data_IF_202751899629
#
_entry.id   IF_202751899629
#
_cell.length_a   1.000
_cell.length_b   1.000
_cell.length_c   1.000
_cell.angle_alpha   90.00
_cell.angle_beta   90.00
_cell.angle_gamma   90.00
#
_symmetry.space_group_name_H-M   'P 1'
#
loop_
_entity.id
_entity.type
_entity.pdbx_description
1 polymer ?
#
# COMPACT_ATOMS: atom_id res chain seq x y z
N UNK A 1 18.23 -44.94 77.66
CA UNK A 1 19.57 -45.54 76.85
C UNK A 1 19.13 -45.31 75.92
N UNK A 2 19.96 -44.68 74.54
CA UNK A 2 20.45 -45.16 72.96
C UNK A 2 18.82 -45.00 72.25
N UNK A 3 18.67 -44.59 71.30
CA UNK A 3 19.94 -44.07 70.30
C UNK A 3 19.05 -42.66 69.35
N UNK A 4 18.97 -41.62 69.33
CA UNK A 4 19.15 -40.99 67.51
C UNK A 4 20.10 -41.89 67.10
N UNK A 5 19.58 -41.53 65.57
CA UNK A 5 20.34 -41.62 64.38
C UNK A 5 19.62 -40.93 62.89
N UNK A 6 19.56 -39.98 62.97
CA UNK A 6 19.49 -39.25 61.55
C UNK A 6 18.80 -39.35 60.46
N UNK A 7 17.77 -38.26 60.87
CA UNK A 7 17.21 -37.37 59.62
C UNK A 7 17.92 -36.70 58.61
N UNK A 8 17.23 -36.47 57.25
CA UNK A 8 17.29 -35.97 56.40
C UNK A 8 18.16 -37.05 54.71
N UNK A 9 16.80 -36.87 54.36
CA UNK A 9 17.31 -37.28 52.85
C UNK A 9 16.24 -37.79 52.13
N UNK A 10 15.32 -37.20 51.48
CA UNK A 10 15.16 -35.77 50.38
C UNK A 10 13.69 -35.25 50.19
N UNK A 11 13.17 -33.70 50.62
CA UNK A 11 12.32 -33.85 49.86
C UNK A 11 11.90 -33.48 48.89
N UNK A 12 10.78 -33.07 48.22
CA UNK A 12 10.19 -32.88 47.10
C UNK A 12 9.25 -33.36 45.62
N UNK A 13 8.29 -34.63 45.63
CA UNK A 13 7.56 -33.93 44.49
C UNK A 13 7.00 -32.93 43.97
N UNK A 14 6.06 -32.88 42.89
CA UNK A 14 6.26 -33.18 41.55
C UNK A 14 6.43 -32.97 40.60
N UNK A 15 6.40 -33.10 39.33
CA UNK A 15 5.15 -33.32 38.31
C UNK A 15 5.24 -34.59 37.14
N UNK A 16 4.86 -35.72 37.20
CA UNK A 16 4.56 -36.67 35.77
C UNK A 16 3.10 -36.38 36.08
N UNK A 17 2.29 -36.16 34.87
CA UNK A 17 0.92 -36.40 34.30
C UNK A 17 0.69 -35.96 33.32
N UNK A 18 0.29 -36.35 32.27
CA UNK A 18 -0.71 -36.19 30.64
C UNK A 18 0.90 -35.95 29.73
N UNK A 19 1.32 -37.20 29.63
CA UNK A 19 1.70 -37.38 28.18
C UNK A 19 0.53 -39.17 28.00
N UNK A 20 0.08 -39.02 26.71
CA UNK A 20 -0.10 -40.01 25.86
C UNK A 20 -1.59 -40.59 26.78
N UNK A 21 -2.79 -40.53 25.58
CA UNK A 21 -3.88 -41.07 25.67
C UNK A 21 -4.88 -40.34 24.49
N UNK A 22 -5.40 -40.77 23.37
CA UNK A 22 -6.86 -40.41 22.70
C UNK A 22 -6.29 -40.08 21.41
N UNK A 23 -5.29 -41.24 20.63
CA UNK A 23 -5.46 -41.11 18.93
C UNK A 23 -6.91 -41.96 19.04
N UNK A 24 -7.48 -41.69 17.59
CA UNK A 24 -8.75 -42.13 17.33
C UNK A 24 -10.27 -40.92 18.45
N UNK A 25 -10.18 -40.06 17.56
CA UNK A 25 -11.72 -39.76 16.64
C UNK A 25 -11.54 -38.20 16.26
N UNK A 26 -12.39 -37.94 15.67
CA UNK A 26 -12.63 -36.73 15.06
C UNK A 26 -11.73 -36.08 14.09
N UNK A 27 -10.93 -35.93 13.05
CA UNK A 27 -10.96 -35.45 11.63
C UNK A 27 -12.03 -34.22 11.77
N UNK A 28 -11.56 -33.07 12.26
CA UNK A 28 -12.17 -32.14 11.86
C UNK A 28 -11.04 -31.05 11.08
N UNK A 29 -10.97 -31.12 9.81
CA UNK A 29 -10.54 -30.13 9.54
C UNK A 29 -11.00 -28.58 10.13
N UNK A 30 -10.17 -27.79 11.19
CA UNK A 30 -10.36 -26.81 11.10
C UNK A 30 -9.42 -25.79 10.17
N UNK A 31 -9.98 -25.68 8.60
CA UNK A 31 -10.22 -24.84 7.65
C UNK A 31 -10.48 -23.53 8.73
N UNK A 32 -9.78 -22.87 9.44
CA UNK A 32 -9.44 -21.95 9.39
C UNK A 32 -9.60 -21.36 8.41
N UNK A 33 -10.78 -20.81 7.83
CA UNK A 33 -11.27 -19.94 6.77
C UNK A 33 -10.67 -18.78 7.81
N UNK A 34 -8.99 -18.27 7.64
CA UNK A 34 -9.06 -17.06 7.61
C UNK A 34 -9.81 -16.45 6.55
N UNK A 35 -11.44 -15.70 6.85
CA UNK A 35 -11.80 -15.06 5.58
C UNK A 35 -11.18 -14.18 5.85
N UNK A 36 -10.28 -13.90 4.78
CA UNK A 36 -9.90 -12.47 3.97
C UNK A 36 -10.38 -11.13 4.16
N UNK A 37 -10.74 -10.75 5.36
CA UNK A 37 -10.94 -9.50 5.26
C UNK A 37 -10.22 -9.06 4.68
N UNK A 38 -10.01 -8.86 3.84
CA UNK A 38 -9.70 -8.24 2.43
C UNK A 38 -11.37 -8.13 2.09
N UNK A 39 -12.14 -7.58 3.16
CA UNK A 39 -13.36 -6.78 2.99
C UNK A 39 -13.04 -5.79 2.21
N UNK A 40 -13.67 -5.24 1.06
CA UNK A 40 -12.83 -4.79 -0.27
C UNK A 40 -13.22 -2.84 0.52
N UNK A 41 -12.41 -2.34 0.51
CA UNK A 41 -12.46 -1.69 1.58
C UNK A 41 -12.49 -0.38 0.42
N UNK A 42 -13.56 -0.60 0.10
CA UNK A 42 -14.36 0.09 -1.06
C UNK A 42 -14.61 1.57 -0.51
N UNK A 43 -14.65 2.63 -0.61
CA UNK A 43 -14.99 3.98 -0.90
C UNK A 43 -16.38 4.47 -0.81
N UNK A 44 -17.41 3.55 -1.37
CA UNK A 44 -18.48 3.85 -1.31
C UNK A 44 -19.10 4.23 -2.49
N UNK A 45 -20.59 4.63 -2.64
CA UNK A 45 -19.99 5.67 -3.72
C UNK A 45 -19.92 6.95 -4.45
N UNK A 46 -19.37 6.64 -5.76
CA UNK A 46 -18.43 8.19 -5.66
C UNK A 46 -19.14 8.76 -6.72
N UNK A 47 -20.34 8.40 -7.23
CA UNK A 47 -21.24 8.78 -8.60
C UNK A 47 -21.47 10.72 -8.33
N UNK A 48 -21.67 11.01 -7.20
CA UNK A 48 -21.76 12.67 -7.08
C UNK A 48 -20.50 13.08 -7.87
N UNK A 49 -19.36 12.26 -6.94
CA UNK A 49 -17.71 13.01 -7.51
C UNK A 49 -17.68 12.82 -9.28
N UNK A 50 -18.03 11.82 -9.92
CA UNK A 50 -18.32 11.24 -11.19
C UNK A 50 -18.99 12.40 -11.98
N UNK A 51 -20.18 12.19 -11.54
CA UNK A 51 -20.81 13.83 -11.84
C UNK A 51 -20.35 15.02 -12.14
N UNK A 52 -19.19 15.70 -10.88
CA UNK A 52 -18.32 16.78 -10.83
C UNK A 52 -17.30 16.51 -12.16
N UNK A 53 -17.01 15.79 -12.10
CA UNK A 53 -15.64 15.54 -13.03
C UNK A 53 -16.47 15.75 -14.45
N UNK A 54 -17.48 14.92 -14.70
CA UNK A 54 -17.99 14.97 -16.01
C UNK A 54 -18.83 16.43 -16.36
N UNK A 55 -18.92 17.21 -15.49
CA UNK A 55 -19.78 18.64 -15.55
C UNK A 55 -18.57 19.69 -15.71
N UNK A 56 -17.21 19.01 -15.34
CA UNK A 56 -16.04 19.81 -15.15
C UNK A 56 -15.98 19.92 -16.71
N UNK A 57 -15.16 18.52 -17.00
CA UNK A 57 -14.88 18.36 -18.59
C UNK A 57 -15.94 19.09 -19.87
N UNK A 58 -16.99 19.01 -19.97
CA UNK A 58 -18.36 19.92 -20.28
C UNK A 58 -17.95 21.27 -20.49
N UNK A 59 -17.30 22.30 -19.51
CA UNK A 59 -16.99 23.26 -19.29
C UNK A 59 -16.13 23.18 -19.93
N UNK A 60 -14.94 22.50 -19.34
CA UNK A 60 -13.74 22.58 -20.08
C UNK A 60 -13.64 22.67 -21.68
N UNK A 61 -14.04 21.94 -22.17
CA UNK A 61 -14.51 20.96 -23.83
C UNK A 61 -15.10 21.99 -24.15
N UNK A 62 -15.65 23.25 -23.75
CA UNK A 62 -16.41 24.56 -24.27
C UNK A 62 -15.25 25.86 -24.01
N UNK A 63 -13.90 25.47 -23.56
CA UNK A 63 -13.07 26.99 -23.46
C UNK A 63 -13.42 27.71 -22.09
N UNK A 64 -14.63 27.06 -21.30
CA UNK A 64 -14.57 28.35 -20.16
C UNK A 64 -14.11 27.27 -18.57
N UNK A 65 -12.98 27.44 -19.02
CA UNK A 65 -11.33 27.13 -18.21
C UNK A 65 -12.27 27.90 -16.60
N UNK A 66 -12.54 29.22 -16.42
CA UNK A 66 -12.94 29.69 -15.27
C UNK A 66 -14.17 28.82 -14.75
N UNK A 67 -15.07 28.67 -15.18
CA UNK A 67 -16.31 27.50 -15.19
C UNK A 67 -15.78 26.54 -14.67
N UNK A 68 -14.77 25.66 -15.43
CA UNK A 68 -14.44 24.50 -15.21
C UNK A 68 -13.42 24.00 -13.75
N UNK A 69 -12.74 25.49 -13.48
CA UNK A 69 -11.78 25.54 -12.08
C UNK A 69 -13.04 25.82 -10.65
N UNK A 70 -14.17 26.22 -11.01
CA UNK A 70 -15.08 26.52 -10.23
C UNK A 70 -15.87 25.15 -10.09
N UNK A 71 -16.19 24.53 -10.76
CA UNK A 71 -17.01 23.40 -10.51
C UNK A 71 -15.95 22.01 -10.34
N UNK A 72 -14.43 22.18 -10.49
CA UNK A 72 -13.45 21.12 -9.57
C UNK A 72 -13.36 21.22 -8.23
N UNK A 73 -13.24 23.21 -7.92
CA UNK A 73 -13.27 22.85 -6.33
C UNK A 73 -14.34 22.49 -5.90
N UNK A 74 -15.79 22.33 -6.69
CA UNK A 74 -16.67 21.81 -5.72
C UNK A 74 -16.35 20.77 -5.21
N UNK A 75 -15.28 19.92 -6.22
CA UNK A 75 -15.34 18.22 -5.76
C UNK A 75 -14.10 18.02 -4.72
N UNK A 76 -13.21 19.18 -4.71
CA UNK A 76 -12.30 19.32 -3.33
C UNK A 76 -12.85 19.69 -1.96
N UNK A 77 -13.75 20.60 -2.32
CA UNK A 77 -14.43 21.26 -0.63
C UNK A 77 -15.03 20.13 -0.01
N UNK A 78 -15.89 18.59 -1.19
CA UNK A 78 -16.69 17.78 -1.02
C UNK A 78 -15.96 16.79 -0.37
N UNK A 79 -14.88 16.51 -0.95
CA UNK A 79 -13.46 15.27 -1.00
C UNK A 79 -13.12 15.66 0.24
N UNK A 80 -12.41 17.15 0.90
CA UNK A 80 -12.29 17.31 2.15
C UNK A 80 -12.84 17.21 3.24
N UNK A 81 -14.65 17.45 3.39
CA UNK A 81 -15.47 17.61 3.77
C UNK A 81 -16.10 15.59 4.29
N UNK A 82 -15.73 14.76 3.72
CA UNK A 82 -15.35 13.52 3.25
C UNK A 82 -14.50 12.98 3.98
N UNK A 83 -13.14 13.83 4.09
CA UNK A 83 -11.71 13.07 4.50
C UNK A 83 -11.84 11.88 5.58
N UNK A 84 -11.95 12.53 6.31
CA UNK A 84 -12.19 11.73 7.98
C UNK A 84 -13.19 10.64 7.75
N UNK A 85 -13.76 10.47 7.06
CA UNK A 85 -15.15 9.22 7.19
C UNK A 85 -14.41 8.05 5.88
N UNK A 86 -13.64 8.54 4.75
CA UNK A 86 -13.28 7.83 3.33
C UNK A 86 -12.05 7.16 3.39
N UNK A 87 -10.91 8.01 4.14
CA UNK A 87 -9.28 8.07 4.36
C UNK A 87 -9.62 6.70 5.14
N UNK A 88 -9.96 6.50 6.18
CA UNK A 88 -9.70 5.12 7.10
C UNK A 88 -10.76 4.40 6.94
N UNK A 89 -11.68 4.50 5.88
CA UNK A 89 -12.11 3.43 5.69
C UNK A 89 -11.87 2.63 4.15
N UNK A 90 -11.17 3.59 3.19
CA UNK A 90 -9.97 2.98 2.39
C UNK A 90 -8.86 3.42 1.93
N UNK A 91 -8.11 3.26 3.01
CA UNK A 91 -6.30 4.41 3.05
C UNK A 91 -5.80 4.61 1.59
N UNK A 92 -5.66 3.19 0.76
CA UNK A 92 -4.85 3.00 -0.46
C UNK A 92 -6.29 3.59 -1.91
N UNK A 93 -6.79 3.20 -1.57
CA UNK A 93 -7.89 3.57 -2.66
C UNK A 93 -8.45 5.16 -2.45
N UNK A 94 -8.53 5.61 -1.37
CA UNK A 94 -8.75 7.04 -1.01
C UNK A 94 -7.40 7.99 -1.45
N UNK A 95 -6.09 7.62 -1.49
CA UNK A 95 -5.02 8.27 -1.98
C UNK A 95 -4.74 8.38 -3.60
N UNK A 96 -5.17 6.81 -4.22
CA UNK A 96 -5.38 7.28 -5.17
C UNK A 96 -6.53 7.88 -6.26
N UNK A 97 -7.74 8.29 -5.60
CA UNK A 97 -8.79 9.13 -5.85
C UNK A 97 -8.11 10.78 -5.85
N UNK A 98 -7.30 10.64 -4.22
CA UNK A 98 -6.95 12.22 -4.41
C UNK A 98 -5.79 12.09 -5.09
N UNK A 99 -4.68 11.86 -5.37
CA UNK A 99 -3.77 12.01 -6.45
C UNK A 99 -3.70 12.27 -7.41
N UNK A 100 -5.24 11.59 -7.93
CA UNK A 100 -5.64 12.29 -9.41
C UNK A 100 -6.61 13.35 -9.36
N UNK A 101 -7.13 13.72 -8.03
CA UNK A 101 -7.67 14.77 -8.04
C UNK A 101 -7.14 15.89 -8.13
N UNK A 102 -5.75 15.61 -7.03
CA UNK A 102 -4.95 17.05 -7.31
C UNK A 102 -4.39 17.12 -8.57
N UNK A 103 -3.67 15.84 -9.54
CA UNK A 103 -3.78 16.18 -10.81
C UNK A 103 -4.42 16.97 -11.61
N UNK A 104 -5.50 17.21 -11.33
CA UNK A 104 -6.74 17.62 -12.21
C UNK A 104 -6.88 19.29 -11.65
N UNK A 105 -6.52 19.31 -10.56
CA UNK A 105 -6.45 20.98 -10.35
C UNK A 105 -5.50 21.35 -10.48
N UNK A 106 -4.51 20.55 -10.51
CA UNK A 106 -3.07 21.64 -10.81
C UNK A 106 -3.11 21.80 -12.52
N UNK A 107 -3.78 20.65 -13.44
CA UNK A 107 -4.17 21.33 -15.01
C UNK A 107 -5.13 21.80 -14.55
N UNK A 108 -5.92 22.74 -13.66
CA UNK A 108 -7.10 23.24 -14.03
C UNK A 108 -6.94 24.82 -13.79
N UNK A 109 -5.34 24.85 -12.88
CA UNK A 109 -4.74 26.12 -11.78
C UNK A 109 -3.74 26.44 -12.79
N UNK A 110 -3.12 26.10 -13.60
CA UNK A 110 -2.08 26.61 -14.22
C UNK A 110 -1.91 27.63 -14.69
N UNK A 111 -1.26 28.32 -15.07
CA UNK A 111 -1.36 29.76 -15.65
C UNK A 111 -1.96 29.79 -17.61
N UNK A 112 -2.17 28.73 -17.70
CA UNK A 112 -2.31 28.67 -18.85
C UNK A 112 -3.14 27.17 -19.21
N UNK A 113 -4.58 27.22 -18.52
CA UNK A 113 -4.92 25.46 -18.79
C UNK A 113 -5.13 25.37 -20.60
N UNK A 114 -5.19 24.09 -20.70
CA UNK A 114 -5.55 24.05 -22.39
C UNK A 114 -6.34 22.54 -21.90
N UNK A 115 -7.32 22.70 -23.43
CA UNK A 115 -8.43 21.49 -23.33
C UNK A 115 -7.85 20.30 -23.07
N UNK A 116 -6.52 20.36 -24.47
CA UNK A 116 -6.06 18.71 -24.03
C UNK A 116 -5.98 18.36 -22.59
N UNK A 117 -4.78 18.85 -21.84
CA UNK A 117 -4.47 18.66 -20.71
C UNK A 117 -5.13 18.52 -19.61
N UNK A 118 -6.17 19.45 -20.00
CA UNK A 118 -7.26 19.59 -18.71
C UNK A 118 -8.20 18.52 -18.87
N UNK A 119 -8.62 17.76 -20.39
CA UNK A 119 -9.33 16.68 -20.03
C UNK A 119 -9.03 15.59 -20.24
N UNK A 120 -7.67 15.28 -20.21
CA UNK A 120 -6.37 14.38 -19.93
C UNK A 120 -6.55 13.86 -18.50
N UNK A 121 -6.47 14.91 -17.59
CA UNK A 121 -6.47 14.84 -16.45
C UNK A 121 -7.67 14.45 -15.62
N UNK A 122 -8.60 14.99 -16.05
CA UNK A 122 -10.15 14.63 -15.59
C UNK A 122 -10.40 13.25 -16.03
N UNK A 123 -9.95 12.73 -17.56
CA UNK A 123 -10.25 11.80 -17.84
C UNK A 123 -9.62 10.44 -16.78
N UNK A 124 -8.17 10.75 -16.30
CA UNK A 124 -7.74 9.82 -15.74
C UNK A 124 -8.12 9.94 -14.19
N UNK A 125 -8.76 10.83 -13.94
CA UNK A 125 -9.49 11.29 -12.60
C UNK A 125 -10.86 10.14 -12.67
N UNK A 126 -11.36 10.48 -13.82
CA UNK A 126 -12.70 9.39 -13.74
C UNK A 126 -12.59 7.89 -14.29
N UNK A 127 -11.37 7.73 -14.50
CA UNK A 127 -10.97 6.14 -14.35
C UNK A 127 -10.62 5.74 -13.24
N UNK A 128 -10.09 6.66 -12.08
CA UNK A 128 -9.40 6.58 -10.95
C UNK A 128 -11.15 6.30 -10.36
N UNK A 129 -11.79 7.28 -10.36
CA UNK A 129 -13.18 7.26 -9.71
C UNK A 129 -13.99 6.01 -9.73
N UNK A 130 -13.89 5.45 -10.68
CA UNK A 130 -14.89 3.81 -11.66
C UNK A 130 -14.38 2.65 -10.85
N UNK A 131 -13.00 3.12 -10.59
CA UNK A 131 -11.57 1.95 -10.02
C UNK A 131 -10.78 2.24 -9.00
N UNK A 132 -11.22 2.42 -7.79
CA UNK A 132 -10.75 3.37 -6.63
C UNK A 132 -9.31 2.51 -6.06
N UNK A 133 -9.67 1.42 -6.13
CA UNK A 133 -8.64 0.26 -5.83
C UNK A 133 -7.30 -0.11 -6.35
N UNK A 134 -7.51 0.15 -7.83
CA UNK A 134 -6.48 -0.20 -8.91
C UNK A 134 -5.79 1.71 -9.17
N UNK A 135 -4.35 1.39 -9.12
CA UNK A 135 -3.47 2.95 -9.36
C UNK A 135 -4.05 3.13 -10.80
N UNK A 136 -3.93 4.45 -10.80
CA UNK A 136 -4.39 5.61 -12.29
C UNK A 136 -3.73 5.06 -13.19
N UNK A 137 -4.54 4.75 -14.44
CA UNK A 137 -3.72 4.39 -15.64
C UNK A 137 -3.39 5.36 -16.44
N UNK A 138 -1.60 5.45 -16.66
CA UNK A 138 -1.35 6.69 -17.11
C UNK A 138 -0.14 7.19 -16.61
N UNK A 139 0.88 6.48 -16.08
CA UNK A 139 2.02 7.31 -15.78
C UNK A 139 3.09 6.55 -16.50
N UNK A 140 2.95 5.30 -17.06
CA UNK A 140 3.82 4.91 -17.48
C UNK A 140 4.72 4.15 -16.67
N UNK A 141 5.63 3.27 -17.17
CA UNK A 141 7.05 2.74 -15.85
C UNK A 141 7.31 3.95 -14.59
N UNK A 142 7.15 4.35 -13.56
CA UNK A 142 7.80 5.12 -12.89
C UNK A 142 8.84 4.06 -12.02
N UNK A 143 10.25 5.27 -12.04
CA UNK A 143 11.28 4.00 -11.79
C UNK A 143 12.17 5.19 -10.48
N UNK A 144 12.46 4.04 -10.03
CA UNK A 144 13.44 5.30 -8.91
C UNK A 144 15.10 4.53 -9.14
N UNK A 145 15.80 5.48 -9.65
CA UNK A 145 17.10 5.38 -10.13
C UNK A 145 17.54 4.12 -11.14
N UNK A 146 16.81 4.38 -12.25
CA UNK A 146 16.37 2.99 -12.94
C UNK A 146 16.08 1.45 -12.45
N UNK A 147 15.54 1.56 -11.63
CA UNK A 147 14.25 0.34 -11.02
C UNK A 147 13.05 0.79 -11.34
N UNK A 148 12.43 -0.20 -11.97
CA UNK A 148 10.57 0.03 -12.04
C UNK A 148 10.22 -0.43 -10.70
N UNK A 149 9.25 0.69 -10.43
CA UNK A 149 8.37 0.40 -9.29
C UNK A 149 6.70 0.37 -10.05
N UNK A 150 6.58 0.70 -11.06
CA UNK A 150 5.25 0.37 -11.45
C UNK A 150 5.21 -0.78 -13.02
N UNK A 151 4.21 -1.33 -13.21
CA UNK A 151 3.73 -2.30 -14.39
C UNK A 151 4.01 -0.75 -15.55
N UNK A 152 3.83 -1.76 -16.50
CA UNK A 152 3.60 -0.66 -18.30
C UNK A 152 1.91 0.08 -18.18
N UNK A 153 1.33 -0.18 -17.22
CA UNK A 153 -0.19 0.32 -16.77
C UNK A 153 0.12 1.66 -15.86
N UNK A 154 1.06 1.64 -15.11
CA UNK A 154 1.78 2.37 -13.86
C UNK A 154 0.65 1.74 -13.10
N UNK A 155 0.55 0.70 -12.57
CA UNK A 155 -0.04 -0.23 -11.03
C UNK A 155 1.61 -0.06 -11.14
N UNK A 156 2.03 0.01 -9.21
CA UNK A 156 2.65 -0.28 -8.11
C UNK A 156 3.00 -2.01 -8.73
N UNK A 157 4.10 -2.66 -8.65
CA UNK A 157 4.43 -4.10 -8.38
C UNK A 157 3.92 -4.54 -7.16
N UNK A 158 3.44 -5.84 -6.70
CA UNK A 158 3.36 -6.42 -5.69
C UNK A 158 4.50 -6.29 -4.66
N UNK A 159 3.93 -5.38 -3.39
CA UNK A 159 5.88 -5.74 -2.38
C UNK A 159 6.24 -7.03 -2.67
N UNK A 160 5.99 -8.03 -2.09
CA UNK A 160 6.51 -9.12 -2.38
C UNK A 160 7.17 -9.56 -3.65
N UNK A 161 6.97 -9.03 -4.59
CA UNK A 161 8.05 -9.51 -6.07
C UNK A 161 8.74 -8.24 -5.72
N UNK A 162 9.03 -7.50 -5.53
CA UNK A 162 9.53 -6.34 -5.21
C UNK A 162 11.01 -6.30 -3.63
N UNK A 163 10.55 -6.88 -2.54
CA UNK A 163 10.96 -7.75 -1.49
C UNK A 163 11.56 -8.74 -1.95
N UNK A 164 11.13 -10.10 -2.97
CA UNK A 164 11.93 -10.64 -3.11
C UNK A 164 13.43 -10.56 -4.16
N UNK A 165 13.38 -9.60 -5.24
CA UNK A 165 14.37 -9.10 -5.62
C UNK A 165 15.23 -8.71 -4.81
N UNK A 166 15.06 -8.00 -3.61
CA UNK A 166 15.77 -7.25 -2.93
C UNK A 166 16.18 -8.10 -2.00
N UNK A 167 15.79 -9.18 -1.44
CA UNK A 167 16.26 -10.52 -0.88
C UNK A 167 17.47 -11.12 -1.24
N UNK A 168 17.27 -11.29 -3.10
CA UNK A 168 18.22 -11.65 -3.84
C UNK A 168 19.69 -11.23 -4.09
N UNK A 169 19.23 -9.80 -3.80
CA UNK A 169 20.36 -8.84 -3.66
C UNK A 169 21.16 -8.82 -2.48
N UNK A 170 20.71 -9.02 -1.60
CA UNK A 170 21.42 -9.42 -0.25
C UNK A 170 22.30 -10.79 -0.20
N UNK A 171 21.24 -11.68 -0.83
CA UNK A 171 21.74 -13.19 -0.81
C UNK A 171 23.15 -13.25 -1.80
N UNK A 172 23.11 -12.50 -2.70
CA UNK A 172 24.16 -12.52 -3.43
C UNK A 172 25.44 -11.87 -3.00
N UNK A 173 25.46 -10.65 -1.74
CA UNK A 173 26.32 -10.00 -1.29
C UNK A 173 26.49 -8.31 -2.34
N UNK A 174 25.57 -8.17 -3.14
CA UNK A 174 26.02 -7.12 -4.26
C UNK A 174 26.01 -5.67 -3.17
N UNK A 175 26.04 -5.57 -1.72
CA UNK A 175 25.86 -4.02 -1.08
C UNK A 175 27.65 -4.20 -0.88
N UNK A 176 28.48 -2.99 -0.96
CA UNK A 176 29.08 -2.22 -0.75
C UNK A 176 28.97 -2.73 1.11
N UNK A 177 29.98 -2.80 1.74
CA UNK A 177 29.99 -2.50 3.54
C UNK A 177 29.63 -0.93 3.95
N UNK A 178 29.79 0.05 2.91
CA UNK A 178 29.50 1.43 3.65
C UNK A 178 27.67 1.25 3.13
N UNK A 179 27.55 0.27 2.29
CA UNK A 179 25.96 0.84 1.95
C UNK A 179 24.97 -0.48 2.97
N UNK A 180 25.59 -1.36 3.37
CA UNK A 180 25.22 -2.46 3.92
C UNK A 180 24.01 -2.19 4.77
N UNK A 181 24.38 -1.12 5.97
CA UNK A 181 23.75 -0.45 7.10
C UNK A 181 22.37 -0.43 6.49
N UNK A 182 22.84 1.11 5.17
CA UNK A 182 21.29 2.15 4.62
C UNK A 182 20.86 0.32 4.05
N UNK A 183 20.91 -0.03 3.11
CA UNK A 183 19.97 -0.82 2.42
C UNK A 183 19.44 -2.00 3.77
N UNK A 184 20.12 -2.62 4.69
CA UNK A 184 19.61 -2.91 5.85
C UNK A 184 17.82 -2.55 6.47
N UNK A 185 17.97 -1.21 6.45
CA UNK A 185 17.11 -0.43 7.37
C UNK A 185 16.36 -0.17 5.84
N UNK A 186 16.18 0.11 4.62
CA UNK A 186 15.40 -0.02 3.70
C UNK A 186 14.67 -1.25 3.23
N UNK A 187 14.94 -2.31 3.88
CA UNK A 187 14.67 -3.16 3.72
C UNK A 187 13.50 -3.48 4.90
N UNK A 188 14.35 -3.32 5.86
CA UNK A 188 13.05 -3.39 7.12
C UNK A 188 11.81 -2.10 7.00
N UNK A 189 12.16 -0.82 6.85
CA UNK A 189 10.93 -0.07 6.03
C UNK A 189 10.04 -0.73 5.10
N UNK A 190 10.76 -1.46 4.04
CA UNK A 190 9.94 -1.77 2.99
C UNK A 190 9.05 -3.12 3.37
N UNK A 191 9.69 -3.98 4.68
CA UNK A 191 8.83 -5.23 5.18
C UNK A 191 8.10 -4.76 6.00
N UNK A 192 8.09 -3.45 6.59
CA UNK A 192 6.65 -2.23 7.54
C UNK A 192 5.75 -2.25 6.73
N UNK A 193 5.81 -1.64 5.15
CA UNK A 193 4.51 -1.05 4.38
C UNK A 193 4.16 -1.72 3.97
N UNK A 194 5.15 -3.23 3.43
CA UNK A 194 4.43 -4.26 2.81
C UNK A 194 3.18 -4.68 3.55
N UNK A 195 3.28 -5.04 4.78
CA UNK A 195 2.79 -5.51 5.75
C UNK A 195 1.62 -4.70 6.45
N UNK A 196 1.40 -3.27 6.04
CA UNK A 196 0.68 -2.55 6.49
C UNK A 196 -0.15 -2.13 5.13
N UNK A 197 0.13 -3.23 3.71
CA UNK A 197 -0.83 -2.75 2.44
C UNK A 197 -0.52 -1.97 1.62
N UNK A 198 0.89 -1.29 1.78
CA UNK A 198 1.65 -0.13 1.37
C UNK A 198 2.35 -0.39 -0.02
N UNK A 199 2.02 -0.72 -1.13
CA UNK A 199 2.83 -1.26 -2.11
C UNK A 199 3.23 0.00 -1.95
N UNK A 200 2.95 0.73 -2.67
CA UNK A 200 3.76 2.19 -3.38
C UNK A 200 4.66 2.23 -2.30
N UNK A 201 4.96 2.78 -0.88
CA UNK A 201 6.15 2.91 0.00
C UNK A 201 6.62 2.21 0.16
N UNK A 202 6.19 0.88 0.09
CA UNK A 202 7.37 -0.58 0.37
C UNK A 202 8.04 -0.61 -1.05
N UNK A 203 7.63 -0.39 -2.54
CA UNK A 203 8.34 -0.53 -3.49
C UNK A 203 9.41 0.54 -3.63
N UNK A 204 9.22 2.13 -3.07
CA UNK A 204 9.68 2.65 -3.22
C UNK A 204 10.83 2.56 -2.13
N UNK A 205 11.27 2.24 -0.90
CA UNK A 205 12.25 1.72 0.10
C UNK A 205 12.47 0.61 -0.75
N UNK A 206 12.36 -0.19 -1.45
CA UNK A 206 13.11 -1.54 -1.85
C UNK A 206 14.05 -0.88 -3.21
N UNK A 207 13.08 -0.32 -4.16
CA UNK A 207 14.03 0.63 -5.10
C UNK A 207 14.87 1.00 -4.65
N UNK A 208 15.17 1.86 -3.87
CA UNK A 208 16.19 2.92 -3.04
C UNK A 208 17.23 1.72 -2.41
N UNK A 209 16.90 0.71 -1.74
CA UNK A 209 18.02 -0.49 -1.54
C UNK A 209 18.61 -0.92 -2.71
N UNK A 210 17.86 -1.34 -3.61
CA UNK A 210 18.50 -1.74 -4.81
C UNK A 210 19.36 -1.05 -5.85
N UNK A 211 19.21 0.20 -5.85
CA UNK A 211 20.05 0.96 -6.01
C UNK A 211 21.33 1.45 -5.47
N UNK A 212 21.27 0.92 -4.34
CA UNK A 212 22.69 1.22 -3.35
C UNK A 212 23.56 0.11 -3.97
N UNK A 213 22.88 -1.42 -4.32
CA UNK A 213 23.91 -2.62 -4.69
C UNK A 213 24.42 -1.80 -6.38
N UNK A 214 23.73 -1.64 -7.13
CA UNK A 214 24.16 -0.37 -8.44
C UNK A 214 25.32 -0.04 -8.22
N UNK A 215 25.38 1.22 -7.24
CA UNK A 215 26.54 1.95 -6.92
C UNK A 215 27.62 1.38 -6.15
N UNK A 216 27.70 0.02 -6.09
CA UNK A 216 29.13 -0.95 -6.13
C UNK A 216 29.72 -1.97 -6.98
N UNK A 217 29.45 -1.71 -7.93
CA UNK A 217 29.52 -1.68 -9.45
C UNK A 217 30.34 -0.97 -9.69
#
# INVERSE_FOLDING_TARGET
MKQFLLAAFLIAVPVIAFSTIEVTHHTESQSADGSSHSANRSLGDLSEYESIVEETRKLASKGDMTAAEKRITRFETKWDDEESKLRPQAPSAWGNVDAAADKAFAELRTTSPTVPRVNQALDNLSKTLANPGNNAPGAGIQSIAGIAVTDAGGHPLPCEVMLRDLRDVFDQGAFSDANLKQARTLQSQATERCNADDDVRSDRFSAQALALAKQSL
#
